data_IF_120066893721
#
_entry.id   IF_120066893721
#
_cell.length_a   1.000
_cell.length_b   1.000
_cell.length_c   1.000
_cell.angle_alpha   90.00
_cell.angle_beta   90.00
_cell.angle_gamma   90.00
#
_symmetry.space_group_name_H-M   'P 1'
#
loop_
_entity.id
_entity.type
_entity.pdbx_description
1 polymer ?
#
# COMPACT_ATOMS: atom_id res chain seq x y z
N UNK A 1 -22.64 0.11 -15.39
CA UNK A 1 -21.12 0.58 -15.48
C UNK A 1 -20.57 0.63 -13.94
N UNK A 2 -20.43 -0.35 -13.63
CA UNK A 2 -19.01 -0.97 -13.47
C UNK A 2 -17.69 0.08 -12.52
N UNK A 3 -17.79 -0.72 -11.13
CA UNK A 3 -17.26 -1.88 -10.52
C UNK A 3 -17.53 -1.77 -8.92
N UNK A 4 -18.41 -2.27 -8.18
CA UNK A 4 -18.34 -2.20 -6.87
C UNK A 4 -16.89 -2.73 -6.30
N UNK A 5 -16.27 -2.12 -5.69
CA UNK A 5 -15.55 -2.75 -4.03
C UNK A 5 -14.86 -4.05 -4.20
N UNK A 6 -13.66 -3.73 -4.66
CA UNK A 6 -12.79 -4.75 -4.72
C UNK A 6 -11.62 -4.57 -4.13
N UNK A 7 -11.79 -4.11 -3.16
CA UNK A 7 -9.83 -3.98 -1.78
C UNK A 7 -9.97 -5.46 -1.74
N UNK A 8 -9.30 -6.01 -2.85
CA UNK A 8 -8.37 -6.66 -2.66
C UNK A 8 -7.40 -6.50 -1.56
N UNK A 9 -7.47 -6.56 -0.29
CA UNK A 9 -5.90 -6.46 0.47
C UNK A 9 -5.43 -7.67 0.27
N UNK A 10 -4.15 -8.02 -0.27
CA UNK A 10 -3.77 -9.36 -0.49
C UNK A 10 -3.44 -10.35 0.71
N UNK A 11 -3.82 -11.16 1.07
CA UNK A 11 -3.25 -11.49 2.68
C UNK A 11 -1.67 -11.70 2.68
N UNK A 12 -1.41 -10.38 3.18
CA UNK A 12 -0.49 -11.10 3.68
C UNK A 12 0.61 -11.97 4.29
N UNK A 13 1.77 -12.59 3.36
CA UNK A 13 2.09 -13.84 4.17
C UNK A 13 3.14 -12.73 5.45
N UNK A 14 3.84 -13.89 6.00
CA UNK A 14 4.83 -13.34 7.43
C UNK A 14 5.77 -12.87 6.83
N UNK A 15 6.73 -12.86 5.06
CA UNK A 15 7.54 -12.74 4.80
C UNK A 15 6.88 -11.54 4.46
N UNK A 16 6.31 -11.04 3.96
CA UNK A 16 5.38 -8.98 3.84
C UNK A 16 4.54 -8.36 4.67
N UNK A 17 5.31 -8.82 6.28
CA UNK A 17 5.11 -8.37 6.84
C UNK A 17 6.23 -7.44 7.52
N UNK A 18 7.85 -8.00 7.15
CA UNK A 18 8.67 -7.31 6.89
C UNK A 18 9.00 -6.58 5.79
N UNK A 19 8.39 -5.76 5.49
CA UNK A 19 8.49 -4.45 3.85
C UNK A 19 8.33 -3.48 4.64
N UNK A 20 9.13 -2.43 4.30
CA UNK A 20 9.02 -1.18 4.37
C UNK A 20 8.43 -0.11 3.49
N UNK A 21 7.44 0.57 4.00
CA UNK A 21 6.75 1.43 2.37
C UNK A 21 6.79 2.57 2.59
N UNK A 22 7.09 3.69 1.66
CA UNK A 22 7.35 5.00 1.84
C UNK A 22 6.32 5.37 1.39
N UNK A 23 4.94 6.12 2.14
CA UNK A 23 3.70 6.51 1.43
C UNK A 23 4.07 8.48 1.02
N UNK A 24 3.69 8.94 0.18
CA UNK A 24 3.63 10.15 0.23
C UNK A 24 2.16 10.71 -0.06
N UNK A 25 2.14 12.11 0.34
CA UNK A 25 0.53 12.72 0.63
C UNK A 25 0.70 13.55 -0.89
N UNK A 26 -0.07 13.75 -1.91
CA UNK A 26 0.38 14.74 -3.00
C UNK A 26 -1.28 14.49 -3.38
N UNK A 27 -1.41 15.55 -2.56
CA UNK A 27 -2.95 16.60 -2.90
C UNK A 27 -2.96 18.22 -3.20
N UNK A 28 -3.45 17.98 -4.43
CA UNK A 28 -3.34 19.91 -4.51
C UNK A 28 -3.57 20.44 -3.25
N UNK A 29 -4.92 20.18 -1.96
CA UNK A 29 -5.17 20.88 -0.94
C UNK A 29 -4.54 20.82 0.20
N UNK A 30 -3.55 19.65 0.59
CA UNK A 30 -2.97 19.33 1.44
C UNK A 30 -1.76 19.68 1.26
N UNK A 31 -0.81 20.22 2.33
CA UNK A 31 0.81 20.03 2.07
C UNK A 31 1.32 18.45 1.39
N UNK A 32 2.65 18.59 1.17
CA UNK A 32 3.71 17.84 1.13
C UNK A 32 4.22 16.90 2.57
N UNK A 33 3.99 15.53 2.44
CA UNK A 33 4.32 14.78 3.54
C UNK A 33 4.86 13.70 3.53
N UNK A 34 5.80 12.94 4.03
CA UNK A 34 6.53 11.67 3.70
C UNK A 34 5.91 10.43 4.97
N UNK A 35 5.63 9.74 5.14
CA UNK A 35 5.40 8.83 6.18
C UNK A 35 6.09 7.49 5.50
N UNK A 36 7.35 6.64 6.59
CA UNK A 36 7.66 5.50 6.29
C UNK A 36 6.91 4.76 7.58
N UNK A 37 6.36 3.60 6.86
CA UNK A 37 5.87 2.37 7.75
C UNK A 37 6.65 1.14 7.48
N UNK A 38 6.37 0.33 8.76
CA UNK A 38 6.58 -1.42 8.47
C UNK A 38 5.58 -2.15 8.42
N UNK A 39 4.40 -1.59 8.87
CA UNK A 39 3.09 -2.22 9.00
C UNK A 39 2.27 -0.79 7.55
N UNK A 40 1.21 -2.05 7.41
CA UNK A 40 0.33 -2.43 6.09
C UNK A 40 -0.27 -0.18 6.48
N UNK A 41 -0.04 0.30 5.25
CA UNK A 41 -1.07 1.77 5.20
C UNK A 41 -2.40 1.53 5.10
N UNK A 42 -3.26 2.06 5.86
CA UNK A 42 -4.55 2.28 5.50
C UNK A 42 -4.85 3.34 4.61
N UNK A 43 -5.30 2.96 3.38
CA UNK A 43 -6.21 3.82 2.57
C UNK A 43 -6.96 5.11 3.25
N UNK A 44 -7.90 4.36 4.16
CA UNK A 44 -8.42 5.90 4.67
C UNK A 44 -7.50 6.73 5.54
N UNK A 45 -6.83 5.97 6.01
CA UNK A 45 -5.68 7.20 7.20
C UNK A 45 -4.80 7.53 6.35
N UNK A 46 -4.20 7.00 4.93
CA UNK A 46 -3.52 8.31 4.32
C UNK A 46 -4.16 8.72 3.26
N UNK A 47 -5.35 8.83 2.57
CA UNK A 47 -5.97 9.44 2.10
C UNK A 47 -5.32 8.33 0.24
N UNK A 48 -5.59 9.48 -0.56
CA UNK A 48 -5.16 9.62 -2.35
C UNK A 48 -3.32 9.24 -2.01
N UNK A 49 -2.60 8.63 -1.25
CA UNK A 49 -1.20 8.67 -0.89
C UNK A 49 -1.14 7.44 -1.98
N UNK A 50 0.29 7.86 -2.38
CA UNK A 50 0.92 6.87 -3.18
C UNK A 50 2.12 6.51 -2.70
N UNK A 51 1.99 5.46 -2.39
CA UNK A 51 2.93 4.03 -1.57
C UNK A 51 3.98 3.46 -2.34
N UNK A 52 4.94 3.13 -1.69
CA UNK A 52 6.48 2.84 -2.84
C UNK A 52 6.57 1.87 -1.58
N UNK A 53 6.96 0.38 -2.01
CA UNK A 53 7.38 -0.68 -0.63
C UNK A 53 8.77 -0.76 -1.29
N UNK A 54 9.27 -1.32 -0.57
CA UNK A 54 10.84 -1.85 -0.50
C UNK A 54 11.26 -3.18 -1.00
N UNK A 55 9.96 -4.07 -1.18
CA UNK A 55 10.08 -5.29 -1.83
C UNK A 55 8.56 -5.47 -2.83
N UNK A 56 8.63 -6.49 -3.87
CA UNK A 56 7.53 -6.53 -4.60
C UNK A 56 7.51 -8.14 -4.35
N UNK A 57 6.60 -8.75 -4.06
CA UNK A 57 6.30 -10.09 -3.94
C UNK A 57 5.46 -10.87 -4.85
N UNK A 58 6.20 -11.46 -6.20
CA UNK A 58 5.03 -12.69 -6.54
C UNK A 58 4.76 -14.01 -5.92
N UNK A 59 3.66 -14.36 -6.39
CA UNK A 59 2.77 -15.89 -6.00
C UNK A 59 3.68 -16.29 -7.10
N UNK A 60 3.80 -17.80 -6.67
CA UNK A 60 4.78 -18.71 -7.07
C UNK A 60 3.61 -20.04 -7.41
N UNK A 61 2.82 -19.73 -8.54
CA UNK A 61 2.13 -20.40 -9.11
C UNK A 61 3.19 -21.88 -9.55
N UNK A 62 3.06 -22.93 -8.39
CA UNK A 62 2.86 -24.35 -8.57
C UNK A 62 2.50 -24.78 -9.89
N UNK A 63 4.37 -25.26 -10.22
CA UNK A 63 4.24 -26.44 -11.49
C UNK A 63 4.81 -28.19 -11.35
#
# INVERSE_FOLDING_TARGET
>A
STAQHSTIIPKLTEAQEENLVICLSVGATKGFSVLMTNTLPDLHLIGDSQCFPMFLYETMEGK
#
